data_IF_465839942028
#
_entry.id   IF_465839942028
#
_cell.length_a   1.000
_cell.length_b   1.000
_cell.length_c   1.000
_cell.angle_alpha   90.00
_cell.angle_beta   90.00
_cell.angle_gamma   90.00
#
_symmetry.space_group_name_H-M   'P 1'
#
loop_
_entity.id
_entity.type
_entity.pdbx_description
1 polymer ?
#
# COMPACT_ATOMS: atom_id res chain seq x y z
N UNK A 1 4.34 -5.29 -70.23
CA UNK A 1 4.99 -5.31 -68.78
C UNK A 1 5.92 -6.48 -68.61
N UNK A 2 6.75 -7.07 -68.06
CA UNK A 2 8.31 -7.91 -68.30
C UNK A 2 7.50 -8.60 -66.37
N UNK A 3 7.43 -10.20 -67.41
CA UNK A 3 6.87 -10.90 -66.29
C UNK A 3 6.94 -10.36 -63.95
N UNK A 4 8.56 -10.08 -63.92
CA UNK A 4 9.31 -9.89 -62.90
C UNK A 4 8.66 -8.96 -62.73
N UNK A 5 8.17 -7.29 -62.97
CA UNK A 5 7.58 -6.40 -62.53
C UNK A 5 6.04 -6.84 -62.24
N UNK A 6 5.57 -8.09 -62.65
CA UNK A 6 4.21 -8.36 -62.49
C UNK A 6 4.17 -9.08 -60.94
N UNK A 7 5.18 -9.78 -60.44
CA UNK A 7 5.54 -10.84 -59.30
C UNK A 7 5.95 -9.53 -58.38
N UNK A 8 7.25 -8.66 -58.47
CA UNK A 8 7.46 -7.26 -57.77
C UNK A 8 5.95 -6.49 -57.47
N UNK A 9 5.28 -6.46 -58.50
CA UNK A 9 3.84 -5.72 -57.95
C UNK A 9 3.11 -6.64 -56.96
N UNK A 10 2.91 -8.17 -57.51
CA UNK A 10 2.30 -8.92 -56.74
C UNK A 10 2.68 -8.96 -55.15
N UNK A 11 4.23 -9.04 -54.81
CA UNK A 11 4.44 -9.10 -53.36
C UNK A 11 4.39 -8.02 -52.69
N UNK A 12 4.57 -6.53 -53.59
CA UNK A 12 4.03 -5.48 -52.97
C UNK A 12 2.84 -4.58 -52.46
N UNK A 13 1.83 -5.57 -53.21
CA UNK A 13 0.52 -5.57 -52.68
C UNK A 13 0.38 -6.60 -51.39
N UNK A 14 0.81 -7.40 -51.71
CA UNK A 14 0.76 -8.18 -50.54
C UNK A 14 1.14 -7.92 -49.23
N UNK A 15 2.42 -7.03 -49.10
CA UNK A 15 3.20 -6.21 -48.24
C UNK A 15 2.54 -5.27 -47.64
N UNK A 16 1.89 -4.50 -48.73
CA UNK A 16 1.24 -3.10 -48.61
C UNK A 16 -0.25 -4.04 -47.19
N UNK A 17 -1.01 -5.21 -47.76
CA UNK A 17 -2.46 -5.76 -46.94
C UNK A 17 -1.77 -6.48 -45.38
N UNK A 18 -0.52 -6.80 -45.49
CA UNK A 18 0.33 -7.35 -44.41
C UNK A 18 0.37 -5.60 -43.43
N UNK A 19 1.21 -5.36 -43.97
CA UNK A 19 1.30 -3.28 -43.47
C UNK A 19 -0.16 -2.86 -42.65
N UNK A 20 -1.31 -2.69 -43.90
CA UNK A 20 -2.43 -2.61 -43.36
C UNK A 20 -3.31 -2.91 -42.53
N UNK A 21 -3.45 -4.67 -42.44
CA UNK A 21 -3.69 -5.64 -41.21
C UNK A 21 -2.55 -4.96 -39.92
N UNK A 22 -1.91 -4.65 -39.74
CA UNK A 22 -1.04 -4.57 -38.74
C UNK A 22 -1.26 -3.13 -38.02
N UNK A 23 -1.49 -2.02 -39.02
CA UNK A 23 -2.00 -0.90 -38.57
C UNK A 23 -3.30 -0.93 -38.29
N UNK A 24 -4.01 -1.87 -38.88
CA UNK A 24 -5.41 -1.78 -37.96
C UNK A 24 -5.48 -2.54 -36.78
N UNK A 25 -4.74 -3.32 -36.67
CA UNK A 25 -4.64 -3.98 -35.43
C UNK A 25 -4.10 -3.14 -34.55
N UNK A 26 -3.19 -2.18 -34.30
CA UNK A 26 -2.66 -1.94 -33.67
C UNK A 26 -3.17 -0.58 -33.24
N UNK A 27 -4.14 -0.10 -34.68
CA UNK A 27 -5.25 1.44 -34.12
C UNK A 27 -5.79 0.55 -33.36
N UNK A 28 -7.01 -0.18 -33.61
CA UNK A 28 -8.03 -1.43 -32.85
C UNK A 28 -6.69 -1.35 -31.44
N UNK A 29 -6.09 -2.16 -30.66
CA UNK A 29 -5.58 -2.09 -29.93
C UNK A 29 -5.28 -0.76 -29.09
N UNK A 30 -4.89 0.12 -29.80
CA UNK A 30 -4.47 1.76 -28.87
C UNK A 30 -5.79 2.17 -28.79
N UNK A 31 -7.02 1.87 -29.70
CA UNK A 31 -8.40 2.46 -29.16
C UNK A 31 -9.13 1.70 -27.90
N UNK A 32 -9.22 0.60 -28.01
CA UNK A 32 -9.65 -0.56 -27.28
C UNK A 32 -8.68 -0.26 -25.53
N UNK A 33 -7.48 -0.03 -25.71
CA UNK A 33 -6.50 0.25 -24.19
C UNK A 33 -7.18 1.77 -24.02
N UNK A 34 -7.07 2.76 -24.79
CA UNK A 34 -7.37 3.80 -24.40
C UNK A 34 -9.04 4.57 -23.64
N UNK A 35 -9.71 3.05 -24.33
CA UNK A 35 -11.50 2.77 -23.75
C UNK A 35 -11.27 2.49 -22.28
N UNK A 36 -10.52 1.54 -22.07
CA UNK A 36 -10.10 1.15 -20.41
C UNK A 36 -9.30 1.84 -19.79
N UNK A 37 -8.55 2.90 -20.20
CA UNK A 37 -8.19 3.86 -18.88
C UNK A 37 -8.92 4.99 -18.78
N UNK A 38 -10.01 5.24 -19.96
CA UNK A 38 -11.07 6.04 -20.05
C UNK A 38 -11.92 5.68 -18.74
N UNK A 39 -12.10 4.31 -18.23
CA UNK A 39 -13.37 3.70 -17.81
C UNK A 39 -12.28 3.56 -16.23
N UNK A 40 -11.02 3.91 -16.30
CA UNK A 40 -10.75 4.06 -14.72
C UNK A 40 -10.03 5.16 -14.03
N UNK A 41 -10.01 6.28 -15.44
CA UNK A 41 -9.28 7.50 -15.00
C UNK A 41 -10.09 8.03 -14.46
N UNK A 42 -9.65 8.51 -13.43
CA UNK A 42 -10.08 9.93 -12.40
C UNK A 42 -9.54 11.24 -12.10
N UNK A 43 -9.71 12.56 -12.38
CA UNK A 43 -8.92 13.39 -12.07
C UNK A 43 -9.54 13.71 -10.46
N UNK A 44 -8.02 14.05 -9.92
CA UNK A 44 -7.68 14.24 -8.33
C UNK A 44 -7.80 16.13 -7.84
N UNK A 45 -8.42 16.84 -7.41
CA UNK A 45 -8.09 18.14 -7.50
C UNK A 45 -6.76 18.21 -6.07
N UNK A 46 -5.74 18.66 -6.77
CA UNK A 46 -4.52 19.28 -5.57
C UNK A 46 -4.81 19.69 -5.09
N UNK A 47 -4.71 20.17 -3.33
CA UNK A 47 -4.91 21.71 -3.05
C UNK A 47 -3.62 22.57 -2.68
N UNK A 48 -2.39 21.44 -2.61
CA UNK A 48 -1.09 22.02 -2.60
C UNK A 48 -0.22 21.67 -3.77
N UNK A 49 -0.14 22.64 -4.72
CA UNK A 49 1.40 22.44 -5.19
C UNK A 49 2.53 22.46 -4.41
N UNK A 50 3.15 21.63 -4.16
CA UNK A 50 4.57 21.26 -3.46
C UNK A 50 5.42 21.21 -4.44
N UNK A 51 4.98 21.50 -5.36
CA UNK A 51 6.26 21.00 -6.83
C UNK A 51 5.37 20.81 -8.46
N UNK A 52 5.77 21.68 -9.03
CA UNK A 52 5.49 21.54 -10.71
C UNK A 52 4.95 19.75 -10.98
N UNK A 53 4.24 20.17 -11.81
CA UNK A 53 4.27 18.72 -12.69
C UNK A 53 4.86 17.99 -13.42
N UNK A 54 4.97 17.01 -13.30
CA UNK A 54 6.50 16.16 -13.52
C UNK A 54 6.00 15.87 -14.81
N UNK A 55 6.96 16.00 -15.93
CA UNK A 55 6.58 16.33 -17.30
C UNK A 55 7.48 14.31 -17.40
N UNK A 56 6.26 13.40 -17.97
CA UNK A 56 6.73 12.13 -18.16
C UNK A 56 7.29 12.49 -19.47
N UNK A 57 6.90 12.60 -20.37
CA UNK A 57 7.78 12.55 -22.02
C UNK A 57 9.01 13.17 -21.57
N UNK A 58 9.23 14.10 -21.01
CA UNK A 58 10.93 14.37 -20.76
C UNK A 58 11.88 14.07 -19.60
N UNK A 59 11.26 12.88 -19.68
CA UNK A 59 11.77 11.51 -18.46
C UNK A 59 12.08 12.51 -16.78
N UNK A 60 11.51 13.41 -16.56
CA UNK A 60 11.70 14.03 -15.06
C UNK A 60 11.16 12.82 -14.10
N UNK A 61 11.87 13.11 -13.03
CA UNK A 61 11.48 12.32 -11.85
C UNK A 61 10.06 12.42 -11.14
N UNK A 62 9.16 11.69 -11.15
CA UNK A 62 7.99 11.52 -10.57
C UNK A 62 7.37 10.74 -9.21
N UNK A 63 6.53 11.14 -8.42
CA UNK A 63 5.57 10.01 -7.02
C UNK A 63 4.23 9.89 -7.61
N UNK A 64 4.38 8.87 -7.17
CA UNK A 64 3.03 8.13 -7.22
C UNK A 64 2.36 7.13 -6.04
N UNK A 65 1.46 7.79 -5.65
CA UNK A 65 0.09 7.48 -4.46
C UNK A 65 -0.31 5.99 -4.57
N UNK A 66 0.04 4.69 -3.80
CA UNK A 66 -0.65 3.52 -4.39
C UNK A 66 -1.36 3.20 -3.24
N UNK A 67 -2.31 2.77 -3.27
CA UNK A 67 -3.45 2.77 -2.22
C UNK A 67 -4.32 1.51 -2.73
N UNK A 68 -4.18 0.37 -1.68
CA UNK A 68 -4.83 -1.10 -1.39
C UNK A 68 -6.07 -0.44 -0.81
N UNK A 69 -7.38 -1.22 -1.50
CA UNK A 69 -8.58 -0.49 -0.48
C UNK A 69 -9.02 -1.65 -0.24
N UNK A 70 -9.72 -1.54 0.77
CA UNK A 70 -10.59 -2.95 1.81
C UNK A 70 -11.67 -3.18 1.21
N UNK A 71 -12.27 -3.38 -0.12
CA UNK A 71 -13.58 -3.50 -0.72
C UNK A 71 -13.49 -4.32 -2.17
N UNK A 72 -14.16 -4.89 -2.73
CA UNK A 72 -14.36 -5.17 -3.58
C UNK A 72 -14.69 -6.97 -3.63
N UNK A 73 -13.84 -7.01 -2.76
CA UNK A 73 -13.62 -8.59 -1.94
C UNK A 73 -14.40 -9.08 -0.52
N UNK A 74 -15.17 -10.11 -0.08
CA UNK A 74 -15.58 -10.27 1.02
C UNK A 74 -16.80 -9.81 1.76
N UNK A 75 -17.57 -9.29 0.45
CA UNK A 75 -18.83 -8.78 0.57
C UNK A 75 -18.69 -7.16 1.30
N UNK A 76 -18.09 -6.92 0.88
CA UNK A 76 -17.50 -5.43 1.54
C UNK A 76 -17.89 -4.29 -0.24
N UNK A 77 -19.47 -4.05 0.19
CA UNK A 77 -19.59 -2.93 -1.28
C UNK A 77 -19.19 -1.41 -1.01
N UNK A 78 -19.22 -0.88 0.34
CA UNK A 78 -18.87 0.55 1.13
C UNK A 78 -17.52 1.28 0.20
N UNK A 79 -17.83 2.70 0.41
CA UNK A 79 -16.42 3.58 0.41
C UNK A 79 -15.54 2.59 1.85
N UNK A 80 -14.44 2.00 1.01
CA UNK A 80 -13.48 1.12 2.25
C UNK A 80 -12.63 2.60 2.95
N UNK A 81 -11.33 1.83 3.47
CA UNK A 81 -10.18 2.68 3.71
C UNK A 81 -9.34 2.28 2.71
N UNK A 82 -7.87 2.46 2.86
CA UNK A 82 -6.83 2.91 2.33
C UNK A 82 -5.77 1.86 3.66
N UNK A 83 -6.01 0.22 3.31
CA UNK A 83 -5.05 -0.13 4.50
C UNK A 83 -3.94 -0.78 3.92
N UNK A 84 -3.72 0.08 2.82
CA UNK A 84 -2.64 -0.18 2.03
C UNK A 84 -2.44 0.79 1.34
N UNK A 85 -1.02 1.88 1.80
CA UNK A 85 -0.64 3.36 1.32
C UNK A 85 1.20 3.22 0.74
N UNK A 86 1.43 3.55 -0.20
CA UNK A 86 2.75 3.05 -0.65
C UNK A 86 3.01 4.71 -1.41
N UNK A 87 3.73 5.36 -1.04
CA UNK A 87 4.78 6.28 -1.92
C UNK A 87 5.66 5.44 -2.83
N UNK A 88 5.51 5.60 -4.54
CA UNK A 88 6.63 5.59 -4.98
C UNK A 88 7.54 6.82 -5.60
N UNK A 89 9.08 7.16 -5.75
CA UNK A 89 9.24 8.03 -6.72
C UNK A 89 9.92 7.42 -7.88
N UNK A 90 10.38 7.65 -8.59
CA UNK A 90 10.53 7.00 -9.75
C UNK A 90 10.94 7.98 -10.24
N UNK A 91 12.96 8.00 -10.44
CA UNK A 91 13.88 8.53 -11.11
C UNK A 91 14.36 8.03 -12.23
N UNK A 92 14.28 7.88 -13.59
CA UNK A 92 15.17 7.50 -14.49
C UNK A 92 16.63 7.92 -14.52
N UNK A 93 17.01 9.14 -14.30
CA UNK A 93 18.21 9.32 -14.39
C UNK A 93 19.03 8.94 -13.23
N UNK A 94 18.51 8.64 -12.06
CA UNK A 94 19.62 7.77 -10.79
C UNK A 94 19.59 6.44 -11.52
N UNK A 95 18.58 6.07 -12.42
CA UNK A 95 18.59 4.49 -12.78
C UNK A 95 17.55 3.79 -11.80
N UNK A 96 16.74 4.41 -10.52
CA UNK A 96 16.29 4.45 -9.46
C UNK A 96 14.80 4.69 -8.89
N UNK A 97 13.89 3.73 -8.05
CA UNK A 97 12.90 4.12 -7.61
C UNK A 97 13.00 3.84 -6.18
N UNK A 98 12.39 4.35 -5.55
CA UNK A 98 12.21 4.21 -3.93
C UNK A 98 10.92 4.08 -3.28
N UNK A 99 10.57 3.31 -2.70
CA UNK A 99 8.65 2.83 -2.36
C UNK A 99 8.53 3.03 -0.80
N UNK A 100 8.07 3.99 -0.55
CA UNK A 100 7.89 4.20 1.33
C UNK A 100 6.60 3.52 1.52
N UNK A 101 6.29 2.26 2.39
CA UNK A 101 5.25 1.75 2.84
C UNK A 101 4.94 3.31 4.28
N UNK A 102 3.51 3.51 4.16
CA UNK A 102 3.12 4.04 5.30
C UNK A 102 1.66 3.73 6.05
N UNK A 103 2.41 3.44 7.14
CA UNK A 103 1.13 2.31 8.18
C UNK A 103 -0.04 3.26 8.34
N UNK A 104 -1.47 2.05 8.00
CA UNK A 104 -2.40 2.99 8.11
C UNK A 104 -2.94 3.71 9.60
N UNK A 105 -2.25 3.23 10.61
CA UNK A 105 -2.81 3.91 11.78
C UNK A 105 -1.48 4.75 12.12
N UNK A 106 -1.43 5.41 11.38
CA UNK A 106 -0.33 6.81 11.75
C UNK A 106 -1.20 8.11 12.09
N UNK A 107 -0.69 8.79 12.82
CA UNK A 107 -1.33 10.10 13.93
C UNK A 107 -0.94 11.03 12.51
N UNK A 108 -1.89 11.89 11.90
CA UNK A 108 -1.89 12.92 11.20
C UNK A 108 -2.72 13.95 11.18
N UNK A 109 -2.77 15.16 10.91
CA UNK A 109 -3.59 15.76 10.02
C UNK A 109 -4.28 15.12 8.90
N UNK A 110 -5.40 15.40 8.87
CA UNK A 110 -6.33 15.27 7.46
C UNK A 110 -6.74 16.50 6.87
N UNK A 111 -5.88 16.71 5.61
CA UNK A 111 -6.03 18.03 5.07
C UNK A 111 -7.52 18.12 3.92
N UNK A 112 -7.98 18.69 4.48
CA UNK A 112 -9.40 18.97 3.90
C UNK A 112 -10.55 18.63 5.13
N UNK A 113 -10.62 18.08 5.97
CA UNK A 113 -11.35 17.48 7.07
C UNK A 113 -10.94 18.66 8.15
N UNK A 114 -10.21 19.24 8.78
CA UNK A 114 -9.48 19.88 10.10
C UNK A 114 -9.96 19.16 10.95
N UNK A 115 -9.14 17.54 10.86
CA UNK A 115 -9.20 16.66 12.46
C UNK A 115 -7.89 16.40 12.11
N UNK A 116 -7.65 15.64 13.12
CA UNK A 116 -6.30 15.00 13.63
C UNK A 116 -6.55 13.35 13.68
N UNK A 117 -6.00 12.42 12.98
CA UNK A 117 -6.99 11.13 12.37
C UNK A 117 -6.22 9.95 11.85
N UNK A 118 -6.26 8.86 11.67
CA UNK A 118 -5.31 7.63 11.75
C UNK A 118 -5.53 8.21 9.77
N UNK A 119 -4.30 7.93 8.51
CA UNK A 119 -3.95 8.34 7.92
C UNK A 119 -4.94 7.62 6.91
N UNK A 120 -5.40 6.77 7.27
CA UNK A 120 -6.25 5.70 6.55
C UNK A 120 -7.71 6.00 6.03
N UNK A 121 -7.79 7.03 7.47
CA UNK A 121 -9.35 7.65 7.43
C UNK A 121 -9.71 8.80 6.35
N UNK A 122 -8.11 9.32 5.79
CA UNK A 122 -8.23 10.39 4.64
C UNK A 122 -9.13 9.63 3.32
N UNK A 123 -8.72 8.56 3.35
CA UNK A 123 -9.84 8.09 2.00
C UNK A 123 -10.83 7.57 2.23
N UNK A 124 -11.07 6.97 3.09
CA UNK A 124 -12.74 6.56 3.90
C UNK A 124 -13.54 8.29 4.06
N UNK A 125 -12.78 9.55 4.63
CA UNK A 125 -13.63 10.77 4.44
C UNK A 125 -14.17 11.27 3.14
N UNK A 126 -12.58 11.48 2.41
CA UNK A 126 -12.69 11.97 0.71
C UNK A 126 -11.87 11.46 -0.24
N UNK A 127 -11.98 9.99 -0.66
CA UNK A 127 -11.33 9.37 -1.35
C UNK A 127 -9.92 9.84 -1.56
N UNK A 128 -9.43 9.40 -3.17
CA UNK A 128 -8.20 9.38 -3.55
C UNK A 128 -7.79 11.27 -3.25
N UNK A 129 -8.36 11.79 -3.44
CA UNK A 129 -8.21 13.54 -3.60
C UNK A 129 -8.03 13.98 -1.81
N UNK A 130 -8.54 13.29 -0.84
CA UNK A 130 -8.02 13.75 0.60
C UNK A 130 -6.59 12.64 0.77
N UNK A 131 -6.55 11.35 0.65
CA UNK A 131 -5.70 10.94 0.95
C UNK A 131 -4.01 11.21 0.44
N UNK A 132 -4.28 11.68 -1.09
CA UNK A 132 -3.51 12.34 -1.75
C UNK A 132 -2.82 13.51 -1.35
N UNK A 133 -4.03 14.95 -1.00
CA UNK A 133 -3.47 15.90 -0.25
C UNK A 133 -2.88 15.83 1.10
N UNK A 134 -3.71 14.66 2.14
CA UNK A 134 -2.82 14.39 3.54
C UNK A 134 -1.00 13.70 3.49
N UNK A 135 -1.17 13.09 2.21
CA UNK A 135 0.21 12.45 1.89
C UNK A 135 1.10 13.04 1.73
N UNK A 136 0.61 14.45 0.51
CA UNK A 136 1.82 15.29 0.21
C UNK A 136 1.64 16.21 1.16
N UNK A 137 1.36 16.41 2.69
CA UNK A 137 1.45 17.26 3.77
C UNK A 137 2.16 16.98 4.42
N UNK A 138 1.88 15.31 4.86
CA UNK A 138 2.82 14.34 5.64
C UNK A 138 4.44 14.48 5.30
N UNK A 139 4.76 13.57 3.51
CA UNK A 139 5.52 14.00 3.00
C UNK A 139 6.31 14.93 2.61
N UNK A 140 5.94 16.18 2.98
CA UNK A 140 6.73 17.28 2.06
C UNK A 140 6.85 17.22 0.58
N UNK A 141 6.29 16.36 -0.24
CA UNK A 141 6.43 16.23 -1.46
C UNK A 141 4.93 16.04 -2.60
N UNK A 142 5.27 16.48 -3.82
CA UNK A 142 4.54 16.79 -4.65
C UNK A 142 3.93 15.37 -4.78
N UNK A 143 2.34 14.52 -5.08
CA UNK A 143 2.23 13.21 -5.58
C UNK A 143 1.80 14.12 -6.74
N UNK A 144 2.32 13.16 -7.96
CA UNK A 144 2.32 13.92 -9.51
C UNK A 144 0.98 12.61 -9.78
N UNK A 145 0.72 11.62 -9.48
CA UNK A 145 -0.37 10.67 -9.75
C UNK A 145 -0.73 9.79 -8.85
N UNK A 146 -1.90 8.87 -9.03
CA UNK A 146 -2.27 7.63 -7.72
C UNK A 146 -2.45 6.93 -8.53
N UNK A 147 -2.33 6.12 -7.94
CA UNK A 147 -3.02 4.06 -8.58
C UNK A 147 -3.79 4.33 -6.98
N UNK A 148 -4.97 4.04 -7.06
CA UNK A 148 -6.13 2.70 -6.27
C UNK A 148 -6.40 1.82 -6.66
N UNK A 149 -6.25 0.17 -5.86
CA UNK A 149 -6.59 -0.71 -6.31
C UNK A 149 -7.31 -1.40 -5.37
N UNK A 150 -8.95 -2.09 -5.52
CA UNK A 150 -8.96 -2.94 -4.56
C UNK A 150 -9.04 -4.04 -4.50
N UNK A 151 -9.51 -5.10 -3.22
CA UNK A 151 -8.73 -6.59 -3.16
C UNK A 151 -9.10 -7.55 -4.42
N UNK A 152 -10.08 -7.11 -4.90
CA UNK A 152 -10.50 -8.42 -6.26
C UNK A 152 -9.56 -7.97 -7.46
N UNK A 153 -9.66 -6.32 -7.54
CA UNK A 153 -8.19 -5.72 -8.46
C UNK A 153 -7.05 -6.39 -8.39
N UNK A 154 -6.45 -6.32 -7.06
CA UNK A 154 -5.16 -6.97 -6.64
C UNK A 154 -5.13 -8.90 -6.91
N UNK A 155 -6.19 -9.54 -6.66
CA UNK A 155 -6.25 -10.96 -7.08
C UNK A 155 -6.28 -10.74 -8.86
N UNK A 156 -7.14 -10.26 -9.41
CA UNK A 156 -7.39 -10.05 -11.38
C UNK A 156 -5.52 -9.26 -11.49
N UNK A 157 -5.19 -8.47 -10.89
CA UNK A 157 -3.51 -7.98 -11.39
C UNK A 157 -3.09 -9.47 -11.71
N UNK A 158 -2.96 -10.16 -10.19
CA UNK A 158 -1.51 -10.98 -10.26
C UNK A 158 -1.74 -12.08 -11.06
N UNK A 159 -3.04 -12.93 -11.23
CA UNK A 159 -3.47 -13.89 -12.46
C UNK A 159 -2.61 -13.10 -13.89
N UNK A 160 -3.26 -12.18 -14.29
CA UNK A 160 -3.25 -11.48 -15.53
C UNK A 160 -1.36 -11.28 -15.84
N UNK A 161 -0.85 -10.97 -15.00
CA UNK A 161 0.65 -11.19 -15.07
C UNK A 161 1.10 -12.75 -14.82
N UNK A 162 0.30 -13.59 -14.89
CA UNK A 162 0.57 -14.84 -14.80
C UNK A 162 1.07 -15.35 -13.62
N UNK A 163 0.63 -14.60 -12.56
CA UNK A 163 1.55 -15.03 -11.42
C UNK A 163 2.63 -14.06 -10.70
N UNK A 164 2.96 -14.66 -9.39
CA UNK A 164 4.17 -13.58 -8.99
C UNK A 164 5.34 -15.20 -8.01
N UNK A 165 6.34 -14.96 -8.30
CA UNK A 165 7.53 -15.70 -7.29
C UNK A 165 7.81 -14.94 -6.15
N UNK A 166 7.44 -14.98 -5.07
CA UNK A 166 7.96 -15.09 -4.05
C UNK A 166 8.54 -15.97 -2.76
N UNK A 167 9.34 -15.54 -2.15
CA UNK A 167 9.93 -16.33 -0.87
C UNK A 167 9.33 -16.62 0.38
N UNK A 168 8.49 -16.94 0.76
CA UNK A 168 7.87 -17.54 1.83
C UNK A 168 8.28 -17.55 3.35
N UNK A 169 9.23 -16.48 4.09
CA UNK A 169 10.31 -17.12 4.78
C UNK A 169 9.62 -16.88 6.59
N UNK A 170 8.10 -17.23 6.32
CA UNK A 170 7.16 -16.87 8.21
C UNK A 170 6.78 -18.58 8.04
N UNK A 171 6.66 -19.22 7.23
CA UNK A 171 6.60 -20.61 7.34
C UNK A 171 5.41 -20.77 6.35
N UNK A 172 4.84 -21.90 6.37
CA UNK A 172 3.20 -22.29 5.71
C UNK A 172 2.42 -21.38 6.74
N UNK A 173 1.45 -20.82 6.05
CA UNK A 173 -0.41 -20.98 6.85
C UNK A 173 -1.09 -21.15 6.19
N UNK A 174 -2.86 -20.57 6.45
CA UNK A 174 -3.81 -20.46 6.09
C UNK A 174 -4.39 -19.25 6.85
N UNK A 175 -5.21 -18.48 5.71
CA UNK A 175 -5.88 -17.25 6.25
C UNK A 175 -7.30 -17.45 4.79
N UNK A 176 -7.98 -17.51 5.64
CA UNK A 176 -9.59 -17.39 5.37
C UNK A 176 -9.84 -18.90 3.86
N UNK A 177 -9.15 -19.87 4.86
CA UNK A 177 -9.15 -21.44 3.91
C UNK A 177 -8.35 -21.25 2.78
N UNK A 178 -7.62 -20.13 2.68
CA UNK A 178 -6.25 -20.47 1.61
C UNK A 178 -5.02 -21.09 2.31
N UNK A 179 -4.25 -21.82 1.79
CA UNK A 179 -2.96 -22.09 2.55
C UNK A 179 -2.40 -21.82 1.49
N UNK A 180 -1.20 -20.85 1.97
CA UNK A 180 0.43 -20.60 1.78
C UNK A 180 1.06 -21.50 1.37
N UNK A 181 2.00 -22.10 1.10
CA UNK A 181 3.17 -22.90 1.53
C UNK A 181 4.51 -22.05 1.97
N UNK A 182 5.16 -22.88 2.92
CA UNK A 182 6.40 -22.24 2.90
C UNK A 182 7.39 -22.15 1.68
N UNK A 183 8.54 -21.01 1.96
CA UNK A 183 9.42 -21.22 0.78
C UNK A 183 9.04 -20.70 -0.39
N UNK A 184 10.01 -20.68 -1.23
CA UNK A 184 9.96 -20.24 -3.03
C UNK A 184 8.68 -20.90 -3.45
N UNK A 185 8.17 -19.89 -3.25
CA UNK A 185 6.86 -20.40 -4.46
C UNK A 185 6.17 -19.52 -5.38
N UNK A 186 5.35 -19.82 -6.18
CA UNK A 186 4.27 -18.88 -6.76
C UNK A 186 3.19 -19.11 -6.45
N UNK A 187 2.45 -17.49 -6.46
CA UNK A 187 1.40 -17.57 -6.29
C UNK A 187 0.54 -16.72 -7.44
N UNK A 188 -0.81 -17.44 -7.05
CA UNK A 188 -1.74 -17.16 -8.01
C UNK A 188 -2.85 -15.38 -7.53
N UNK A 189 -3.70 -14.97 -7.99
CA UNK A 189 -4.13 -14.29 -6.98
C UNK A 189 -4.83 -14.41 -6.42
N UNK A 190 -5.36 -15.66 -5.80
CA UNK A 190 -5.98 -15.74 -4.63
C UNK A 190 -4.90 -16.05 -3.55
N UNK A 191 -3.82 -17.02 -3.90
CA UNK A 191 -3.04 -17.00 -2.56
C UNK A 191 -1.99 -15.62 -2.73
N UNK A 192 -1.73 -14.97 -3.91
CA UNK A 192 -1.37 -13.63 -3.30
C UNK A 192 -1.74 -12.46 -2.87
N UNK A 193 -3.29 -12.50 -2.63
CA UNK A 193 -4.07 -11.69 -1.98
C UNK A 193 -3.96 -12.17 -0.29
N UNK A 194 -4.16 -13.37 -0.18
CA UNK A 194 -3.77 -14.12 1.08
C UNK A 194 -2.55 -13.76 1.92
N UNK A 195 -1.08 -14.00 0.83
CA UNK A 195 -0.09 -13.40 1.15
C UNK A 195 0.25 -12.15 1.89
N UNK A 196 -0.08 -11.27 1.14
CA UNK A 196 -0.41 -9.68 1.34
C UNK A 196 -1.26 -9.24 2.57
N UNK A 197 -1.85 -10.05 2.89
CA UNK A 197 -3.09 -10.17 4.08
C UNK A 197 -2.67 -10.57 5.27
N UNK A 198 -2.02 -11.32 5.03
CA UNK A 198 -1.53 -12.13 6.15
C UNK A 198 -0.98 -11.28 7.60
N UNK A 199 -1.08 -11.38 8.68
CA UNK A 199 -0.84 -10.55 9.90
C UNK A 199 -0.35 -11.73 11.31
N UNK A 200 -1.21 -12.00 11.24
CA UNK A 200 -1.23 -13.03 12.82
C UNK A 200 -0.44 -13.89 13.15
N UNK A 201 0.09 -14.52 11.58
CA UNK A 201 0.79 -15.68 11.95
C UNK A 201 2.53 -15.13 12.20
N UNK A 202 2.82 -14.02 11.65
CA UNK A 202 4.04 -13.19 10.69
C UNK A 202 4.14 -13.01 12.50
N UNK A 203 5.51 -13.29 13.14
CA UNK A 203 6.36 -12.31 14.43
C UNK A 203 6.27 -11.18 14.40
N UNK A 204 6.60 -10.53 13.24
CA UNK A 204 6.64 -9.17 12.98
C UNK A 204 5.44 -8.28 12.56
N UNK A 205 4.23 -9.33 12.91
CA UNK A 205 2.68 -8.32 12.72
C UNK A 205 2.43 -7.59 11.61
N UNK A 206 2.28 -6.66 11.78
CA UNK A 206 1.64 -5.14 10.78
C UNK A 206 3.06 -5.25 9.75
N UNK A 207 4.41 -5.04 10.75
CA UNK A 207 5.12 -4.69 9.84
C UNK A 207 5.87 -5.79 8.47
N UNK A 208 5.41 -7.06 8.79
CA UNK A 208 5.92 -8.03 8.15
C UNK A 208 4.91 -8.03 7.56
N UNK A 209 3.06 -7.64 7.37
CA UNK A 209 2.41 -7.83 6.57
C UNK A 209 2.73 -6.67 5.28
N UNK A 210 2.75 -5.19 5.86
CA UNK A 210 3.75 -3.84 5.02
C UNK A 210 5.08 -4.44 4.11
N UNK A 211 6.03 -5.43 4.39
CA UNK A 211 6.87 -5.84 4.04
C UNK A 211 6.35 -6.47 2.38
N UNK A 212 5.80 -7.75 3.45
CA UNK A 212 5.01 -8.29 1.98
C UNK A 212 4.32 -7.79 0.82
N UNK A 213 3.18 -7.14 1.12
CA UNK A 213 2.87 -6.01 0.21
C UNK A 213 3.48 -5.29 -0.72
N UNK A 214 4.89 -4.82 0.22
CA UNK A 214 5.90 -4.11 -1.10
C UNK A 214 6.59 -5.07 -2.08
N UNK A 215 6.73 -6.27 -1.38
CA UNK A 215 7.63 -7.56 -2.27
C UNK A 215 6.30 -8.01 -3.55
N UNK A 216 4.92 -8.05 -3.33
CA UNK A 216 4.60 -7.87 -4.02
C UNK A 216 3.83 -7.45 -5.36
N UNK A 217 3.71 -5.69 -4.53
CA UNK A 217 3.88 -4.41 -5.47
C UNK A 217 5.04 -4.45 -6.32
N UNK A 218 6.15 -4.67 -5.83
CA UNK A 218 7.48 -5.07 -6.45
C UNK A 218 7.85 -6.24 -7.76
N UNK A 219 7.09 -7.26 -7.63
CA UNK A 219 6.92 -8.13 -8.61
C UNK A 219 5.94 -8.23 -9.23
N UNK A 220 4.72 -7.43 -8.87
CA UNK A 220 3.92 -6.84 -10.29
C UNK A 220 4.32 -6.24 -11.25
N UNK A 221 5.29 -4.97 -10.51
CA UNK A 221 5.66 -3.57 -11.31
C UNK A 221 6.97 -4.76 -12.53
N UNK A 222 7.98 -5.32 -12.07
CA UNK A 222 8.51 -5.68 -12.26
C UNK A 222 8.79 -7.06 -13.55
N UNK A 223 6.81 -7.52 -13.33
CA UNK A 223 6.21 -8.81 -14.30
C UNK A 223 5.81 -7.54 -15.15
N UNK A 224 5.15 -6.25 -15.10
CA UNK A 224 4.40 -5.27 -16.19
C UNK A 224 5.72 -4.77 -16.63
N UNK A 225 6.54 -4.46 -16.82
CA UNK A 225 7.65 -3.79 -17.02
C UNK A 225 8.14 -5.29 -18.12
N UNK A 226 8.43 -6.15 -17.64
CA UNK A 226 9.12 -7.48 -18.32
C UNK A 226 8.50 -8.08 -19.56
N UNK A 227 7.08 -7.02 -19.75
CA UNK A 227 6.50 -7.64 -21.11
C UNK A 227 6.41 -7.73 -22.50
N UNK A 228 7.09 -8.53 -23.18
CA UNK A 228 7.40 -8.15 -24.82
C UNK A 228 6.15 -8.50 -25.49
N UNK A 229 5.01 -8.01 -25.73
CA UNK A 229 4.14 -8.03 -26.74
C UNK A 229 3.02 -8.19 -26.29
N UNK A 230 1.89 -8.25 -27.08
CA UNK A 230 0.55 -7.58 -26.80
C UNK A 230 -0.52 -8.22 -26.28
N UNK A 231 -0.33 -9.73 -26.58
CA UNK A 231 -1.14 -10.52 -25.78
C UNK A 231 -1.39 -10.66 -24.60
N UNK A 232 -0.54 -10.48 -23.61
CA UNK A 232 -0.84 -10.66 -22.29
C UNK A 232 -1.03 -9.16 -21.66
N UNK A 233 -1.52 -7.83 -22.33
CA UNK A 233 -1.66 -6.82 -22.29
C UNK A 233 -3.71 -6.88 -22.01
N UNK A 234 -3.63 -7.11 -23.18
CA UNK A 234 -5.45 -7.85 -22.81
C UNK A 234 -6.26 -7.68 -21.75
N UNK A 235 -5.28 -8.94 -20.95
CA UNK A 235 -5.50 -9.58 -19.98
C UNK A 235 -5.03 -8.54 -18.21
N UNK A 236 -4.40 -7.50 -18.79
CA UNK A 236 -4.08 -6.47 -17.44
C UNK A 236 -5.41 -5.81 -17.78
N UNK A 237 -5.92 -4.86 -18.73
CA UNK A 237 -6.41 -4.44 -19.18
C UNK A 237 -8.00 -4.70 -18.48
N UNK A 238 -8.72 -6.07 -18.91
CA UNK A 238 -9.41 -6.58 -18.06
C UNK A 238 -9.52 -6.77 -16.81
N UNK A 239 -8.02 -6.67 -16.42
CA UNK A 239 -7.71 -7.21 -14.66
C UNK A 239 -8.23 -6.03 -14.00
N UNK A 240 -7.83 -4.41 -14.52
CA UNK A 240 -8.08 -3.32 -14.23
C UNK A 240 -9.12 -2.31 -14.22
N UNK A 241 -10.03 -3.15 -15.25
CA UNK A 241 -11.09 -1.59 -15.67
C UNK A 241 -12.11 -1.50 -14.95
N UNK A 242 -12.56 -2.73 -13.69
CA UNK A 242 -13.38 -2.54 -12.71
C UNK A 242 -12.97 -2.17 -11.06
N UNK A 243 -11.64 -2.18 -11.00
CA UNK A 243 -11.11 -2.51 -9.85
C UNK A 243 -10.00 -1.93 -9.58
N UNK A 244 -9.53 -0.40 -10.43
CA UNK A 244 -8.88 0.54 -10.20
C UNK A 244 -8.85 1.71 -10.84
N UNK A 245 -8.75 2.89 -10.02
CA UNK A 245 -8.37 4.02 -10.10
C UNK A 245 -7.15 4.42 -10.27
N UNK A 246 -7.21 5.55 -11.45
CA UNK A 246 -5.77 6.22 -11.61
C UNK A 246 -6.00 7.73 -12.44
N UNK A 247 -5.40 8.36 -12.08
CA UNK A 247 -4.83 9.60 -12.97
C UNK A 247 -3.86 9.79 -14.05
N UNK A 248 -3.64 8.74 -14.32
CA UNK A 248 -2.24 8.54 -15.44
C UNK A 248 -3.38 8.15 -16.95
N UNK A 249 -2.87 8.89 -17.54
CA UNK A 249 -3.22 8.46 -19.11
C UNK A 249 -2.50 6.97 -19.77
N UNK A 250 -3.38 7.27 -20.90
CA UNK A 250 -2.54 6.15 -21.57
C UNK A 250 -1.28 6.13 -22.47
N UNK A 251 -1.00 7.40 -22.48
CA UNK A 251 0.20 8.06 -23.45
C UNK A 251 1.39 7.98 -21.71
N UNK A 252 0.79 8.29 -20.48
CA UNK A 252 1.89 8.47 -19.33
C UNK A 252 2.27 6.83 -18.93
N UNK A 253 1.63 5.86 -19.10
CA UNK A 253 1.57 4.93 -18.98
C UNK A 253 2.68 3.97 -20.06
N UNK A 254 2.53 4.10 -21.58
CA UNK A 254 3.41 4.08 -22.54
C UNK A 254 5.01 4.76 -22.15
N UNK A 255 4.63 5.94 -22.43
CA UNK A 255 6.21 6.62 -21.85
C UNK A 255 6.59 6.35 -20.77
N UNK A 256 6.05 5.79 -19.35
CA UNK A 256 6.85 5.25 -19.08
C UNK A 256 7.52 3.80 -18.64
N UNK A 257 6.24 2.80 -19.30
CA UNK A 257 6.75 1.64 -19.94
C UNK A 257 8.17 1.74 -20.72
N UNK A 258 8.56 2.35 -21.89
CA UNK A 258 9.55 2.95 -22.66
C UNK A 258 10.70 3.28 -22.10
N UNK A 259 10.28 4.49 -21.38
CA UNK A 259 11.24 5.61 -20.80
C UNK A 259 11.59 5.56 -19.56
N UNK A 260 11.30 4.80 -18.53
CA UNK A 260 11.74 4.56 -17.29
C UNK A 260 12.03 3.70 -17.01
N UNK A 261 12.29 1.81 -17.93
CA UNK A 261 12.78 1.46 -17.40
C UNK A 261 13.82 1.07 -17.11
N UNK A 262 14.86 1.74 -16.76
CA UNK A 262 15.99 1.73 -15.83
C UNK A 262 16.02 1.67 -14.70
N UNK A 263 14.67 2.86 -14.10
CA UNK A 263 14.42 3.07 -12.50
C UNK A 263 14.05 1.96 -11.99
N UNK A 264 13.20 1.03 -12.96
CA UNK A 264 12.51 0.04 -12.08
C UNK A 264 13.78 -1.14 -12.02
N UNK A 265 15.12 -1.22 -12.02
CA UNK A 265 16.15 -1.90 -11.86
C UNK A 265 16.80 -2.07 -10.47
N UNK A 266 16.47 -1.07 -9.96
CA UNK A 266 16.66 -0.95 -8.64
C UNK A 266 15.84 -0.16 -7.63
N UNK A 267 14.86 -0.96 -6.82
CA UNK A 267 13.68 -0.39 -6.38
C UNK A 267 14.57 -0.53 -4.78
N UNK A 268 14.45 0.38 -4.28
CA UNK A 268 14.45 0.84 -3.17
C UNK A 268 13.25 0.77 -1.85
N UNK A 269 13.19 -0.37 -0.97
CA UNK A 269 12.06 -0.10 0.18
C UNK A 269 12.08 -0.48 1.45
N UNK A 270 11.52 0.63 1.78
CA UNK A 270 11.53 0.92 2.56
C UNK A 270 9.58 1.46 4.20
N UNK A 271 9.94 1.42 5.08
CA UNK A 271 8.88 2.07 5.85
C UNK A 271 9.10 2.45 6.70
N UNK A 272 7.79 3.73 6.72
CA UNK A 272 8.34 5.11 7.76
C UNK A 272 7.62 4.29 9.15
N UNK A 273 8.95 4.84 10.11
CA UNK A 273 9.14 4.64 11.33
C UNK A 273 8.17 5.54 12.47
N UNK A 274 7.72 4.65 13.32
CA UNK A 274 7.22 5.46 14.64
C UNK A 274 6.69 4.25 16.19
N UNK A 275 5.95 4.64 16.82
CA UNK A 275 5.84 4.58 18.32
C UNK A 275 4.75 4.28 18.15
N UNK A 276 3.92 2.80 18.51
CA UNK A 276 2.65 2.51 19.21
C UNK A 276 2.37 3.56 20.32
N UNK A 277 1.18 3.92 20.40
CA UNK A 277 0.48 4.78 21.13
C UNK A 277 -0.90 4.74 21.22
N UNK A 278 -1.57 5.32 22.23
CA UNK A 278 -2.66 4.91 22.45
C UNK A 278 -3.36 6.41 23.34
N UNK A 279 -4.22 6.84 22.47
CA UNK A 279 -5.04 8.65 22.67
C UNK A 279 -6.40 8.07 22.87
N UNK A 280 -7.25 8.72 24.10
CA UNK A 280 -8.47 8.56 24.29
C UNK A 280 -9.07 6.84 23.74
N UNK A 281 -8.01 5.91 24.20
CA UNK A 281 -8.75 4.64 23.74
C UNK A 281 -8.39 4.20 22.56
N UNK A 282 -8.26 4.96 21.47
CA UNK A 282 -7.89 4.35 19.87
C UNK A 282 -6.36 4.47 19.74
N UNK A 283 -5.85 2.89 19.17
CA UNK A 283 -4.46 3.11 18.55
C UNK A 283 -3.92 3.88 17.52
N UNK A 284 -3.15 4.65 17.95
CA UNK A 284 -1.98 5.12 16.89
C UNK A 284 -0.74 4.89 16.80
N UNK A 285 -0.23 4.79 15.09
CA UNK A 285 1.27 5.46 15.40
C UNK A 285 1.44 6.54 15.22
N UNK A 286 2.32 7.11 16.66
CA UNK A 286 3.16 8.44 16.29
C UNK A 286 4.31 8.32 15.86
N UNK A 287 4.64 8.94 14.28
CA UNK A 287 5.84 8.76 13.96
C UNK A 287 7.02 9.09 14.88
N UNK A 288 8.51 9.21 14.58
CA UNK A 288 9.65 9.24 14.77
C UNK A 288 9.76 10.82 13.58
N UNK A 289 10.21 11.63 14.13
CA UNK A 289 9.92 12.74 13.69
C UNK A 289 11.73 12.75 12.85
N UNK A 290 12.33 12.47 13.40
CA UNK A 290 13.86 11.73 12.51
C UNK A 290 13.73 11.20 11.50
N UNK A 291 13.01 9.84 11.34
CA UNK A 291 12.91 9.13 10.61
C UNK A 291 11.66 9.83 9.69
N UNK A 292 10.98 10.38 10.00
CA UNK A 292 9.82 11.00 9.08
C UNK A 292 10.83 12.03 8.21
N UNK A 293 11.48 13.01 8.89
CA UNK A 293 12.47 14.04 7.86
C UNK A 293 13.49 13.39 6.93
N UNK A 294 14.38 12.01 7.88
CA UNK A 294 14.84 11.23 6.43
C UNK A 294 14.51 10.76 4.97
N UNK A 295 13.44 10.45 6.01
CA UNK A 295 11.92 10.47 4.53
C UNK A 295 11.90 11.26 3.63
N UNK A 296 11.61 12.37 4.63
CA UNK A 296 10.93 13.65 3.56
C UNK A 296 12.71 13.51 2.37
N UNK A 297 13.81 13.99 2.90
CA UNK A 297 15.10 14.05 2.90
C UNK A 297 15.14 13.43 1.26
N UNK A 298 15.03 11.83 1.61
CA UNK A 298 15.25 10.83 0.59
C UNK A 298 14.07 10.93 -0.59
N UNK A 299 12.94 11.23 -0.13
CA UNK A 299 12.41 11.34 -1.24
C UNK A 299 12.00 12.70 -2.25
N UNK A 300 12.48 13.72 -1.42
CA UNK A 300 12.79 14.91 -1.88
C UNK A 300 13.94 14.83 -3.45
N UNK A 301 14.91 14.58 -2.75
CA UNK A 301 16.06 14.27 -3.59
C UNK A 301 15.90 13.38 -4.33
N UNK A 302 15.26 12.10 -4.23
CA UNK A 302 14.74 11.33 -5.58
C UNK A 302 13.98 12.22 -6.34
N UNK A 303 12.74 13.34 -6.19
CA UNK A 303 12.52 14.03 -7.16
C UNK A 303 13.24 15.20 -7.69
N UNK A 304 14.09 15.58 -7.05
CA UNK A 304 15.12 16.64 -7.78
C UNK A 304 15.24 17.88 -6.72
N UNK A 305 13.77 17.79 -5.90
CA UNK A 305 13.56 19.03 -5.14
C UNK A 305 14.61 19.50 -4.09
N UNK A 306 14.60 20.94 -3.16
CA UNK A 306 15.32 21.50 -2.65
C UNK A 306 14.98 20.79 -1.19
N UNK A 307 16.07 20.83 -0.20
CA UNK A 307 16.03 20.16 1.04
C UNK A 307 15.33 21.70 1.84
N UNK A 308 13.72 20.49 2.94
CA UNK A 308 13.22 21.82 4.03
C UNK A 308 13.78 21.69 5.10
N UNK A 309 14.46 22.58 5.72
CA UNK A 309 14.60 22.75 7.27
C UNK A 309 13.90 22.36 8.14
N UNK A 310 12.73 23.73 7.57
CA UNK A 310 11.73 23.97 8.35
C UNK A 310 10.63 23.27 8.54
N UNK A 311 10.40 22.43 7.84
CA UNK A 311 9.54 20.99 7.64
C UNK A 311 9.63 20.39 8.62
N UNK A 312 11.32 19.55 9.53
CA UNK A 312 11.65 19.23 10.64
C UNK A 312 10.85 19.60 12.21
N UNK A 313 11.48 21.18 12.32
CA UNK A 313 10.45 21.54 13.20
C UNK A 313 9.31 21.64 13.68
N UNK A 314 7.99 21.88 12.54
CA UNK A 314 7.16 21.23 12.75
C UNK A 314 6.69 20.20 13.00
N UNK A 315 7.16 19.21 12.63
CA UNK A 315 7.25 17.39 12.52
C UNK A 315 7.65 17.69 13.99
N UNK A 316 9.05 17.57 14.76
CA UNK A 316 9.04 17.67 15.75
C UNK A 316 8.11 18.24 16.58
N UNK A 317 7.55 19.38 16.20
CA UNK A 317 6.32 20.03 17.39
C UNK A 317 5.04 19.16 17.42
N UNK A 318 4.75 18.90 16.36
CA UNK A 318 3.44 18.05 16.18
C UNK A 318 3.61 16.63 16.96
N UNK A 319 5.10 15.75 16.28
CA UNK A 319 5.09 14.54 17.20
C UNK A 319 5.13 14.28 18.51
N UNK A 320 5.92 15.54 19.07
CA UNK A 320 6.22 15.22 20.56
C UNK A 320 5.42 16.12 21.40
N UNK A 321 3.76 16.88 20.59
CA UNK A 321 3.02 16.56 21.75
C UNK A 321 2.19 15.44 22.41
N UNK A 322 2.78 14.34 21.35
CA UNK A 322 2.22 13.06 21.75
C UNK A 322 3.46 11.93 22.39
N UNK A 323 4.19 12.57 22.43
CA UNK A 323 4.91 11.64 23.49
C UNK A 323 4.69 11.01 24.78
N UNK A 324 3.25 11.40 25.57
CA UNK A 324 3.07 10.95 26.78
C UNK A 324 1.87 9.93 26.29
N UNK A 325 1.44 9.36 24.81
CA UNK A 325 0.42 8.55 24.38
C UNK A 325 1.21 7.11 24.44
N UNK A 326 2.84 7.47 24.05
CA UNK A 326 3.70 6.33 23.63
C UNK A 326 3.53 5.39 24.44
N UNK A 327 3.13 4.37 23.79
CA UNK A 327 2.50 2.91 24.92
C UNK A 327 4.10 1.94 24.55
N UNK A 328 4.83 1.97 23.64
CA UNK A 328 6.02 1.38 23.51
C UNK A 328 6.99 2.11 22.67
N UNK A 329 8.40 1.71 23.35
CA UNK A 329 9.92 2.84 23.19
C UNK A 329 10.42 1.99 21.78
N UNK A 330 9.70 0.76 20.74
CA UNK A 330 10.39 0.38 20.23
C UNK A 330 9.96 0.91 18.81
N UNK A 331 10.50 1.05 18.27
CA UNK A 331 10.42 1.67 16.89
C UNK A 331 9.49 0.63 15.88
N UNK A 332 8.46 0.86 15.36
CA UNK A 332 7.26 0.12 14.40
C UNK A 332 8.29 0.17 13.29
N UNK A 333 8.69 -0.44 12.69
CA UNK A 333 9.07 -0.41 11.02
C UNK A 333 10.65 -1.11 11.06
N UNK A 334 11.68 -1.03 12.36
CA UNK A 334 13.03 -1.38 11.82
C UNK A 334 12.84 -1.97 11.44
N UNK A 335 13.55 -3.00 10.37
CA UNK A 335 13.62 -4.01 10.34
C UNK A 335 14.82 -4.40 10.67
N UNK A 336 14.68 -5.50 11.42
CA UNK A 336 16.13 -6.31 12.08
C UNK A 336 17.11 -6.92 11.04
N UNK A 337 17.87 -6.16 10.52
CA UNK A 337 19.31 -6.53 10.51
C UNK A 337 20.00 -5.88 11.26
N UNK A 338 19.88 -6.72 12.28
CA UNK A 338 21.12 -6.35 14.14
C UNK A 338 21.96 -7.81 13.50
N UNK A 339 23.01 -7.60 12.14
CA UNK A 339 24.32 -8.11 12.63
C UNK A 339 25.17 -7.15 12.97
N UNK A 340 25.62 -6.81 14.31
CA UNK A 340 26.83 -6.14 14.66
C UNK A 340 26.70 -6.30 16.06
N UNK A 341 27.69 -7.01 16.97
CA UNK A 341 28.53 -6.12 17.80
C UNK A 341 27.85 -5.79 18.95
N UNK A 342 27.71 -6.50 19.91
CA UNK A 342 27.77 -6.09 21.31
C UNK A 342 28.62 -6.91 22.04
N UNK A 343 30.06 -6.59 21.92
CA UNK A 343 31.43 -6.51 22.83
C UNK A 343 31.78 -5.11 23.69
N UNK A 344 31.05 -4.91 24.75
CA UNK A 344 32.04 -4.47 25.64
C UNK A 344 31.24 -4.95 27.44
N UNK A 345 32.52 -5.67 27.89
CA UNK A 345 32.12 -5.51 29.67
C UNK A 345 32.38 -4.42 30.12
N UNK A 346 32.12 -4.16 31.23
CA UNK A 346 32.45 -3.92 32.47
C UNK A 346 31.35 -4.19 33.59
N UNK A 347 32.41 -4.68 34.29
CA UNK A 347 31.96 -5.53 35.79
C UNK A 347 32.23 -4.38 37.01
N UNK A 348 31.26 -4.28 38.26
CA UNK A 348 31.55 -4.10 38.61
C UNK A 348 30.40 -4.51 39.62
N UNK A 349 31.36 -5.56 40.54
CA UNK A 349 31.11 -6.01 41.79
C UNK A 349 30.73 -5.49 43.47
N UNK A 350 29.37 -5.86 43.98
CA UNK A 350 29.45 -6.16 45.58
C UNK A 350 28.55 -6.17 45.89
N UNK A 351 27.61 -7.07 46.52
CA UNK A 351 28.14 -8.25 47.84
C UNK A 351 26.77 -7.80 48.90
N UNK A 352 26.30 -8.84 49.52
CA UNK A 352 25.98 -9.06 50.81
C UNK A 352 24.55 -8.82 51.04
N UNK A 353 23.78 -9.83 51.28
CA UNK A 353 23.30 -10.42 52.68
C UNK A 353 21.57 -10.30 52.78
N UNK A 354 21.15 -11.35 52.17
CA UNK A 354 20.23 -12.00 53.40
C UNK A 354 18.88 -11.06 54.42
N UNK A 355 17.98 -12.13 54.00
CA UNK A 355 16.63 -11.31 55.02
C UNK A 355 15.18 -12.03 54.53
N UNK A 356 15.31 -13.73 54.73
CA UNK A 356 14.26 -14.13 55.34
C UNK A 356 13.13 -14.25 55.78
N UNK A 357 12.01 -13.78 55.17
CA UNK A 357 10.74 -13.88 56.75
C UNK A 357 9.27 -14.49 55.61
N UNK A 358 9.13 -15.47 56.06
CA UNK A 358 7.96 -16.30 55.79
C UNK A 358 6.70 -15.14 56.56
N UNK A 359 5.68 -15.39 55.62
CA UNK A 359 3.98 -15.19 56.55
C UNK A 359 3.07 -16.29 55.59
N UNK A 360 2.49 -16.62 56.33
CA UNK A 360 1.75 -17.63 55.94
C UNK A 360 -0.15 -17.63 56.13
N UNK A 361 -1.05 -17.61 55.12
CA UNK A 361 -2.40 -18.07 55.83
C UNK A 361 -3.47 -16.86 55.78
N UNK A 362 -3.72 -17.55 54.85
CA UNK A 362 -5.96 -17.96 54.70
C UNK A 362 -6.57 -17.06 53.45
N UNK A 363 -6.94 -18.18 52.85
CA UNK A 363 -8.70 -18.07 52.21
C UNK A 363 -9.87 -17.32 52.72
N UNK A 364 -9.78 -16.49 51.57
CA UNK A 364 -11.08 -16.76 51.09
C UNK A 364 -12.04 -16.88 49.62
N UNK A 365 -12.92 -17.70 49.55
CA UNK A 365 -13.73 -18.27 48.20
C UNK A 365 -14.75 -16.92 47.64
N UNK A 366 -14.67 -16.48 46.20
CA UNK A 366 -15.72 -15.89 45.80
C UNK A 366 -15.73 -16.23 44.04
N UNK A 367 -16.61 -17.01 43.72
CA UNK A 367 -17.28 -17.24 42.71
C UNK A 367 -16.66 -17.10 41.48
N UNK A 368 -16.28 -18.26 40.94
CA UNK A 368 -16.35 -18.96 39.24
C UNK A 368 -17.24 -18.34 38.49
N UNK A 369 -16.68 -17.15 37.37
CA UNK A 369 -17.49 -16.57 35.93
C UNK A 369 -16.28 -17.15 35.20
N UNK A 370 -17.17 -18.39 34.37
CA UNK A 370 -16.25 -19.04 33.29
C UNK A 370 -15.59 -18.22 32.12
N UNK A 371 -14.73 -17.47 32.16
CA UNK A 371 -14.62 -17.03 30.63
C UNK A 371 -13.95 -17.63 29.51
N UNK A 372 -14.83 -17.80 28.71
CA UNK A 372 -14.72 -18.55 27.44
C UNK A 372 -13.40 -18.43 26.34
N UNK A 373 -12.78 -18.51 26.18
CA UNK A 373 -11.63 -17.94 25.56
C UNK A 373 -11.57 -17.82 23.75
N UNK A 374 -12.89 -18.36 23.26
CA UNK A 374 -12.98 -18.54 22.01
C UNK A 374 -13.82 -17.27 21.52
N UNK A 375 -14.33 -16.41 22.44
CA UNK A 375 -15.33 -15.29 22.01
C UNK A 375 -14.42 -14.13 21.61
N UNK A 376 -13.79 -14.34 20.56
CA UNK A 376 -13.34 -12.84 19.76
C UNK A 376 -14.16 -11.55 19.70
N UNK A 377 -13.93 -10.96 20.31
CA UNK A 377 -14.29 -9.62 20.03
C UNK A 377 -13.38 -8.51 19.54
N UNK A 378 -13.86 -8.19 18.12
CA UNK A 378 -13.10 -7.20 17.07
C UNK A 378 -13.15 -6.01 18.04
N UNK A 379 -11.75 -5.60 18.55
CA UNK A 379 -11.45 -4.07 18.89
C UNK A 379 -11.45 -3.26 17.98
N UNK A 380 -12.37 -3.08 16.96
CA UNK A 380 -12.27 -2.38 15.92
C UNK A 380 -13.62 -2.23 15.89
N UNK A 381 -14.79 -3.18 16.13
CA UNK A 381 -15.98 -2.77 15.81
C UNK A 381 -16.42 -1.57 16.00
N UNK A 382 -16.77 -0.54 15.68
CA UNK A 382 -16.89 1.05 15.47
C UNK A 382 -18.55 0.58 15.43
N UNK A 383 -19.19 0.63 16.68
CA UNK A 383 -20.50 1.00 17.05
C UNK A 383 -20.77 2.41 16.47
N UNK A 384 -21.35 3.10 15.37
CA UNK A 384 -21.77 4.17 14.84
C UNK A 384 -22.54 4.97 15.88
N UNK A 385 -22.00 5.94 16.27
CA UNK A 385 -23.14 6.79 17.70
C UNK A 385 -24.29 7.42 16.98
N UNK A 386 -24.32 7.79 15.64
CA UNK A 386 -25.40 8.20 14.78
C UNK A 386 -26.76 7.47 14.03
N UNK A 387 -26.54 5.82 14.42
CA UNK A 387 -27.35 5.16 13.73
C UNK A 387 -28.83 5.76 14.53
N UNK A 388 -29.49 6.19 13.46
CA UNK A 388 -30.72 6.58 13.91
C UNK A 388 -32.03 5.61 13.42
N UNK A 389 -32.56 5.01 14.72
CA UNK A 389 -33.21 3.89 14.66
C UNK A 389 -33.80 4.31 13.00
N UNK A 390 -34.50 3.31 12.59
CA UNK A 390 -35.54 3.99 11.17
C UNK A 390 -37.11 3.92 11.70
N UNK A 391 -37.83 4.93 11.36
CA UNK A 391 -38.87 5.02 12.09
C UNK A 391 -40.07 3.93 11.69
N UNK A 392 -39.51 3.20 10.60
CA UNK A 392 -40.78 2.29 9.80
C UNK A 392 -40.59 0.74 10.12
N UNK A 393 -39.72 0.59 11.45
CA UNK A 393 -39.89 -0.68 11.89
C UNK A 393 -41.38 -1.44 12.76
N UNK A 394 -42.64 -1.57 12.15
CA UNK A 394 -43.37 -2.30 12.59
C UNK A 394 -42.99 -3.59 13.18
N UNK A 395 -43.29 -3.44 14.74
CA UNK A 395 -43.46 -4.79 15.81
C UNK A 395 -44.53 -5.04 15.83
N UNK A 396 -44.73 -6.41 15.78
CA UNK A 396 -45.86 -6.77 15.31
C UNK A 396 -46.33 -7.42 17.03
N UNK A 397 -47.71 -6.97 17.61
CA UNK A 397 -47.72 -7.45 19.06
C UNK A 397 -48.23 -8.67 19.52
N UNK A 398 -48.65 -9.26 18.55
CA UNK A 398 -48.65 -10.64 18.98
C UNK A 398 -47.60 -11.93 18.53
N UNK A 399 -47.03 -11.43 18.55
CA UNK A 399 -45.69 -12.64 18.27
C UNK A 399 -45.36 -13.20 19.45
N UNK A 400 -45.62 -14.87 19.85
CA UNK A 400 -45.27 -16.19 20.45
C UNK A 400 -43.74 -15.70 21.29
N UNK A 401 -43.89 -15.18 22.36
CA UNK A 401 -42.45 -15.69 22.98
C UNK A 401 -42.57 -16.90 23.75
N UNK A 402 -41.56 -17.52 22.95
CA UNK A 402 -40.43 -18.81 23.50
C UNK A 402 -38.67 -18.51 23.76
#
# INVERSE_FOLDING_TARGET
MKLWKKVVLGFLSVLLVVVAGVCAYGIKMYSDANSTINGIYQSVNRKSNKGATANIDAQEPFSVLLMGIDTGDLGRTEQGRSDTTMVVTINPKENKSTMISLDRDILTDIVGNDTQDKLNHAYAFGGAEMAINTVQELLDIPIHHYVSINMKGLKDLIDAVGGIEVDNTIGEFTLDGITVPAGKIKLDGTTGLAYARMRHEDPEGDVGRQRRQREVVEKIVRKVMSFDGVSKYRKILDAVEANVKTDLTWDDMMDIQSKYLSAFKTIDSEQLQGYSATIDDIYYQVLDPNSLYKTQTTLRKQLGLKEHASEREKDLAFYNQFSYAVTDTALIGESGDSSANSSTSSSSTADTSAGQTEYNGNTQQAAEGAYDPNTYVDPNAYTDPNAYADPNTYVDPNAPQY
#
